data_IF_337459725734
#
_entry.id   IF_337459725734
#
_cell.length_a   1.000
_cell.length_b   1.000
_cell.length_c   1.000
_cell.angle_alpha   90.00
_cell.angle_beta   90.00
_cell.angle_gamma   90.00
#
_symmetry.space_group_name_H-M   'P 1'
#
loop_
_entity.id
_entity.type
_entity.pdbx_description
1 polymer ?
#
# COMPACT_ATOMS: atom_id res chain seq x y z
N UNK A 1 50.46 69.88 -29.65
CA UNK A 1 50.35 68.87 -29.11
C UNK A 1 49.39 67.95 -28.37
N UNK A 2 49.06 67.10 -29.08
CA UNK A 2 47.56 66.21 -29.08
C UNK A 2 47.64 65.68 -27.86
N UNK A 3 47.63 65.18 -26.83
CA UNK A 3 47.84 63.38 -26.16
C UNK A 3 46.18 63.15 -26.37
N UNK A 4 46.14 62.35 -27.31
CA UNK A 4 45.28 60.61 -27.41
C UNK A 4 45.33 59.77 -26.05
N UNK A 5 43.95 59.84 -25.48
CA UNK A 5 43.51 59.08 -24.41
C UNK A 5 43.22 57.61 -25.05
N UNK A 6 43.90 56.45 -24.84
CA UNK A 6 43.36 55.22 -25.18
C UNK A 6 42.40 54.92 -24.13
N UNK A 7 40.75 54.40 -24.32
CA UNK A 7 40.54 54.14 -23.11
C UNK A 7 40.68 52.19 -23.51
N UNK A 8 41.01 51.47 -22.43
CA UNK A 8 40.97 50.15 -22.49
C UNK A 8 39.61 49.54 -22.09
N UNK A 9 38.65 48.82 -22.56
CA UNK A 9 37.39 48.36 -22.45
C UNK A 9 37.47 47.09 -22.12
N UNK A 10 37.72 46.72 -20.44
CA UNK A 10 37.95 45.25 -20.02
C UNK A 10 36.46 44.46 -19.79
N UNK A 11 36.17 44.06 -21.74
CA UNK A 11 35.39 43.15 -21.46
C UNK A 11 35.26 41.57 -20.49
N UNK A 12 34.16 41.84 -19.06
CA UNK A 12 34.50 40.84 -18.59
C UNK A 12 33.18 40.28 -18.65
N UNK A 13 34.02 38.60 -18.58
CA UNK A 13 32.53 37.46 -18.90
C UNK A 13 31.96 37.20 -17.84
N UNK A 14 30.75 37.75 -17.77
CA UNK A 14 29.69 37.12 -16.64
C UNK A 14 29.82 35.86 -17.19
N UNK A 15 30.26 34.58 -16.21
CA UNK A 15 30.10 32.84 -16.22
C UNK A 15 28.33 32.58 -15.73
N UNK A 16 27.52 32.62 -16.94
CA UNK A 16 26.18 32.32 -16.27
C UNK A 16 26.26 30.83 -15.75
N UNK A 17 25.85 30.90 -14.44
CA UNK A 17 25.62 29.15 -13.95
C UNK A 17 24.60 28.63 -14.96
N UNK A 18 25.25 27.34 -15.81
CA UNK A 18 24.24 26.15 -16.05
C UNK A 18 23.96 25.65 -15.35
N UNK A 19 22.74 26.18 -15.36
CA UNK A 19 21.38 25.24 -14.69
C UNK A 19 21.27 23.72 -15.26
N UNK A 20 21.97 22.87 -14.40
CA UNK A 20 22.53 21.77 -14.77
C UNK A 20 21.14 21.14 -14.92
N UNK A 21 20.60 20.92 -16.55
CA UNK A 21 19.34 20.30 -16.62
C UNK A 21 19.11 19.06 -16.03
N UNK A 22 18.16 19.05 -15.62
CA UNK A 22 17.97 17.54 -14.71
C UNK A 22 17.72 16.45 -15.94
N UNK A 23 18.47 15.22 -15.66
CA UNK A 23 18.79 14.21 -16.14
C UNK A 23 17.69 14.13 -17.03
N UNK A 24 17.29 13.77 -18.08
CA UNK A 24 16.07 13.95 -18.51
C UNK A 24 15.47 12.04 -18.99
N UNK A 25 15.91 11.49 -17.47
CA UNK A 25 15.36 9.93 -17.16
C UNK A 25 13.75 10.34 -16.79
N UNK A 26 13.12 9.63 -17.51
CA UNK A 26 11.53 9.09 -16.98
C UNK A 26 11.44 9.05 -14.99
N UNK A 27 10.96 9.43 -14.42
CA UNK A 27 11.01 8.93 -12.77
C UNK A 27 11.02 7.50 -12.24
N UNK A 28 11.37 7.14 -11.35
CA UNK A 28 11.16 5.88 -11.13
C UNK A 28 9.83 5.65 -10.14
N UNK A 29 9.06 4.90 -10.66
CA UNK A 29 7.25 5.03 -10.22
C UNK A 29 7.05 4.42 -9.42
N UNK A 30 7.02 4.44 -7.76
CA UNK A 30 6.63 3.56 -6.88
C UNK A 30 5.64 3.83 -6.26
N UNK A 31 4.81 2.71 -6.61
CA UNK A 31 3.21 2.62 -6.42
C UNK A 31 3.05 1.95 -5.07
N UNK A 32 2.24 2.85 -4.31
CA UNK A 32 1.28 2.33 -3.59
C UNK A 32 0.12 2.20 -3.42
N UNK A 33 -0.37 0.49 -2.69
CA UNK A 33 -1.75 0.51 -2.87
C UNK A 33 -2.86 1.06 -1.66
N UNK A 34 -4.04 1.59 -2.07
CA UNK A 34 -4.59 2.99 -1.22
C UNK A 34 -4.56 2.05 -0.20
N UNK A 35 -4.02 1.64 1.05
CA UNK A 35 -4.18 0.75 2.47
C UNK A 35 -5.09 2.44 3.33
N UNK A 36 -4.54 3.31 3.12
CA UNK A 36 -5.32 4.94 4.06
C UNK A 36 -5.02 5.92 3.00
N UNK A 37 -5.57 7.10 3.54
CA UNK A 37 -5.38 7.92 2.41
C UNK A 37 -4.81 8.89 1.86
N UNK A 38 -4.52 9.05 0.85
CA UNK A 38 -3.65 9.32 -0.42
C UNK A 38 -2.74 10.48 -0.14
N UNK A 39 -3.42 11.67 1.34
CA UNK A 39 -2.19 12.19 1.75
C UNK A 39 -1.70 11.43 2.65
N UNK A 40 -1.87 10.60 3.56
CA UNK A 40 -1.21 9.61 4.44
C UNK A 40 -0.16 9.12 3.51
N UNK A 41 -0.54 8.66 2.18
CA UNK A 41 0.27 7.58 2.05
C UNK A 41 1.27 8.61 1.24
N UNK A 42 1.25 9.44 0.79
CA UNK A 42 2.24 10.38 0.21
C UNK A 42 3.42 10.52 1.18
N UNK A 43 3.12 11.24 2.53
CA UNK A 43 3.61 11.63 3.63
C UNK A 43 4.33 10.22 4.48
N UNK A 44 3.97 9.52 4.22
CA UNK A 44 4.48 7.73 4.94
C UNK A 44 5.93 7.10 3.90
N UNK A 45 5.45 7.82 3.01
CA UNK A 45 6.24 6.90 1.90
C UNK A 45 7.18 7.97 1.74
N UNK A 46 7.60 9.49 2.15
CA UNK A 46 8.62 10.07 1.73
C UNK A 46 9.83 10.15 1.98
N UNK A 47 10.33 9.39 3.57
CA UNK A 47 11.19 8.91 3.80
C UNK A 47 12.22 8.06 3.05
N UNK A 48 11.48 6.90 2.51
CA UNK A 48 11.82 5.56 1.31
C UNK A 48 11.33 6.23 -0.39
N UNK A 49 11.37 7.16 -0.13
CA UNK A 49 10.85 7.89 -1.82
C UNK A 49 12.34 8.53 -1.84
N UNK A 50 12.79 9.45 -0.72
CA UNK A 50 13.95 10.42 -0.31
C UNK A 50 15.59 9.53 -0.94
N UNK A 51 15.10 8.31 -0.08
CA UNK A 51 16.00 7.24 0.31
C UNK A 51 16.30 6.58 -1.32
N UNK A 52 15.64 6.24 -2.28
CA UNK A 52 15.41 5.43 -3.60
C UNK A 52 16.13 6.32 -4.37
N UNK A 53 15.43 7.68 -4.37
CA UNK A 53 15.89 8.68 -4.62
C UNK A 53 17.78 8.60 -5.06
N UNK A 54 18.39 8.85 -3.97
CA UNK A 54 19.83 9.20 -3.55
C UNK A 54 20.25 7.65 -4.12
N UNK A 55 19.74 6.45 -3.74
CA UNK A 55 20.51 5.11 -3.95
C UNK A 55 20.10 5.19 -6.04
N UNK A 56 19.27 5.13 -6.37
CA UNK A 56 19.25 4.91 -7.91
C UNK A 56 19.81 6.17 -8.84
N UNK A 57 20.08 6.93 -8.06
CA UNK A 57 20.66 8.40 -9.02
C UNK A 57 19.88 8.41 -10.24
N UNK A 58 18.35 9.06 -9.56
CA UNK A 58 17.21 9.27 -10.85
C UNK A 58 16.19 9.84 -9.86
N UNK A 59 15.16 10.39 -10.39
CA UNK A 59 14.02 10.91 -9.57
C UNK A 59 13.04 9.93 -9.67
N UNK A 60 12.33 9.62 -8.07
CA UNK A 60 11.73 8.94 -7.24
C UNK A 60 10.13 9.79 -7.42
N UNK A 61 8.60 8.90 -7.64
CA UNK A 61 7.99 9.66 -8.13
C UNK A 61 6.96 8.29 -7.01
N UNK A 62 6.43 8.71 -5.91
CA UNK A 62 5.07 7.92 -5.32
C UNK A 62 3.81 8.53 -5.68
N UNK A 63 2.98 7.62 -6.31
CA UNK A 63 1.72 7.20 -6.91
C UNK A 63 0.96 5.81 -6.28
N UNK A 64 -0.21 6.52 -5.59
CA UNK A 64 -1.60 5.91 -5.44
C UNK A 64 -2.29 5.72 -6.05
N UNK A 65 -3.65 4.71 -5.97
CA UNK A 65 -5.01 5.10 -6.94
C UNK A 65 -6.18 5.34 -5.87
N UNK A 66 -7.73 5.90 -6.44
CA UNK A 66 -8.42 5.97 -5.86
C UNK A 66 -9.21 4.67 -5.31
N UNK A 67 -8.65 3.18 -5.23
CA UNK A 67 -8.66 1.83 -4.67
C UNK A 67 -8.39 0.70 -5.05
N UNK A 68 -8.39 -0.34 -4.28
CA UNK A 68 -7.27 -1.02 -4.76
C UNK A 68 -7.82 -1.90 -6.13
N UNK A 69 -8.86 -1.51 -6.72
CA UNK A 69 -9.40 -2.07 -8.20
C UNK A 69 -8.50 -1.75 -9.78
N UNK A 70 -8.52 -0.27 -9.20
CA UNK A 70 -7.61 0.79 -10.33
C UNK A 70 -6.40 0.86 -9.94
N UNK A 71 -5.65 0.59 -8.74
CA UNK A 71 -4.08 0.00 -8.45
C UNK A 71 -3.36 -1.20 -8.86
N UNK A 72 -4.47 -2.24 -9.06
CA UNK A 72 -4.31 -3.25 -9.61
C UNK A 72 -4.36 -3.31 -11.21
N UNK A 73 -5.21 -2.50 -11.11
CA UNK A 73 -5.09 -2.70 -13.26
C UNK A 73 -3.76 -1.23 -13.85
N UNK A 74 -3.57 -0.54 -12.87
CA UNK A 74 -2.30 0.36 -13.21
C UNK A 74 -1.38 -0.36 -13.08
N UNK A 75 -0.76 -1.47 -12.17
CA UNK A 75 0.48 -2.62 -11.91
C UNK A 75 0.47 -3.39 -13.08
N UNK A 76 -1.33 -4.29 -13.22
CA UNK A 76 -0.93 -4.93 -14.79
C UNK A 76 -0.49 -4.33 -15.61
N UNK A 77 -0.58 -2.75 -16.10
CA UNK A 77 -0.39 -2.63 -17.42
C UNK A 77 1.09 -1.38 -17.20
N UNK A 78 1.40 -2.29 -15.89
CA UNK A 78 3.38 -1.69 -16.08
C UNK A 78 3.55 -0.47 -15.70
N UNK A 79 2.49 0.10 -14.86
CA UNK A 79 2.74 2.11 -14.57
C UNK A 79 3.89 2.37 -13.88
N UNK A 80 3.95 0.74 -12.97
CA UNK A 80 4.48 0.77 -11.29
C UNK A 80 6.03 0.46 -11.93
N UNK A 81 7.53 0.80 -11.31
CA UNK A 81 8.65 0.57 -11.47
C UNK A 81 8.76 -0.49 -9.98
N UNK A 82 8.31 -0.03 -8.91
CA UNK A 82 8.36 -1.03 -7.66
C UNK A 82 7.33 -0.42 -6.93
N UNK A 83 6.30 -1.31 -6.68
CA UNK A 83 4.82 -1.63 -6.07
C UNK A 83 4.87 -2.10 -4.93
N UNK A 84 4.23 -1.57 -3.57
CA UNK A 84 3.95 -2.18 -2.37
C UNK A 84 2.67 -2.03 -2.26
N UNK A 85 2.16 -3.75 -2.27
CA UNK A 85 0.41 -3.85 -2.29
C UNK A 85 0.80 -5.39 -1.23
N UNK A 86 -0.70 -5.74 -0.95
CA UNK A 86 -1.12 -6.74 0.09
C UNK A 86 -0.58 -7.68 -1.08
N UNK A 87 -0.68 -9.21 -0.26
CA UNK A 87 -0.30 -10.35 -0.90
C UNK A 87 -0.73 -11.16 -1.98
N UNK A 88 -2.10 -11.31 -1.77
CA UNK A 88 -2.75 -11.52 -3.02
C UNK A 88 -2.55 -10.65 -4.12
N UNK A 89 -2.25 -9.07 -4.04
CA UNK A 89 -2.49 -8.06 -5.52
C UNK A 89 -0.79 -8.62 -6.01
N UNK A 90 -0.34 -8.91 -5.03
CA UNK A 90 1.23 -9.38 -5.30
C UNK A 90 1.65 -10.82 -6.09
N UNK A 91 0.73 -11.44 -5.65
CA UNK A 91 0.53 -12.72 -6.42
C UNK A 91 0.05 -12.79 -7.93
N UNK A 92 -0.91 -11.59 -7.47
CA UNK A 92 -1.64 -11.23 -9.48
C UNK A 92 -0.54 -10.62 -10.29
N UNK A 93 -0.19 -9.95 -9.63
CA UNK A 93 1.13 -9.11 -10.23
C UNK A 93 2.40 -10.09 -10.86
N UNK A 94 2.65 -11.10 -9.78
CA UNK A 94 3.66 -11.74 -9.53
C UNK A 94 3.24 -12.79 -11.59
N UNK A 95 2.16 -13.47 -11.27
CA UNK A 95 1.76 -14.62 -11.94
C UNK A 95 0.94 -13.73 -13.94
N UNK A 96 0.35 -12.44 -13.65
CA UNK A 96 -0.33 -12.01 -14.79
C UNK A 96 0.62 -10.66 -15.46
N UNK A 97 1.79 -10.31 -14.51
CA UNK A 97 2.79 -9.43 -15.45
C UNK A 97 4.00 -9.65 -14.89
N UNK A 98 4.18 -10.64 -13.97
CA UNK A 98 5.88 -10.90 -14.00
C UNK A 98 7.04 -10.00 -13.42
N UNK A 99 6.32 -9.16 -12.35
CA UNK A 99 6.28 -8.42 -10.98
C UNK A 99 7.39 -9.68 -10.18
N UNK A 100 8.46 -9.22 -9.83
CA UNK A 100 9.45 -9.80 -8.88
C UNK A 100 9.00 -9.61 -7.64
N UNK A 101 8.65 -10.66 -6.67
CA UNK A 101 8.83 -10.14 -5.41
C UNK A 101 9.78 -10.22 -4.62
N UNK A 102 9.97 -9.06 -3.97
CA UNK A 102 11.58 -8.62 -3.09
C UNK A 102 11.27 -9.19 -1.71
N UNK A 103 10.37 -8.37 -0.80
CA UNK A 103 10.59 -8.86 0.25
C UNK A 103 9.51 -7.92 0.87
N UNK A 104 8.56 -8.17 2.42
CA UNK A 104 7.64 -8.26 3.26
C UNK A 104 8.10 -7.55 4.12
N UNK A 105 7.28 -6.58 5.30
CA UNK A 105 7.07 -6.47 6.89
C UNK A 105 7.50 -7.75 7.45
N UNK A 106 8.15 -7.66 8.86
CA UNK A 106 8.23 -8.88 9.52
C UNK A 106 6.48 -8.71 10.20
N UNK A 107 5.99 -7.46 10.60
CA UNK A 107 4.62 -7.07 11.23
C UNK A 107 3.38 -8.28 10.31
N UNK A 108 2.86 -9.34 10.66
CA UNK A 108 2.30 -10.41 10.10
C UNK A 108 0.70 -8.89 9.94
N UNK A 109 -0.08 -9.71 8.39
CA UNK A 109 -1.39 -8.88 8.25
C UNK A 109 -2.40 -9.88 8.72
N UNK A 110 -3.38 -9.89 9.24
CA UNK A 110 -4.55 -9.80 9.99
C UNK A 110 -5.77 -9.31 9.41
N UNK A 111 -7.02 -10.25 8.62
CA UNK A 111 -8.36 -8.90 8.81
C UNK A 111 -8.90 -9.65 10.20
N UNK A 112 -9.98 -8.41 10.41
CA UNK A 112 -10.62 -8.84 10.92
C UNK A 112 -12.07 -8.30 11.18
N UNK A 113 -13.13 -8.75 11.49
CA UNK A 113 -14.57 -8.21 11.32
C UNK A 113 -14.76 -7.64 12.55
N UNK A 114 -15.16 -6.33 12.59
CA UNK A 114 -15.73 -5.41 13.89
C UNK A 114 -17.15 -5.12 13.98
N UNK A 115 -17.29 -5.39 15.30
CA UNK A 115 -18.88 -5.12 15.87
C UNK A 115 -19.10 -4.33 16.89
N UNK A 116 -20.33 -3.40 17.22
CA UNK A 116 -20.41 -2.42 18.43
C UNK A 116 -20.45 -3.48 19.16
N UNK A 117 -19.70 -3.67 20.43
CA UNK A 117 -19.25 -4.12 21.58
C UNK A 117 -20.69 -4.47 22.44
N UNK A 118 -21.64 -2.92 22.21
CA UNK A 118 -22.79 -2.95 22.88
C UNK A 118 -24.00 -3.32 22.04
N UNK A 119 -23.97 -3.40 20.51
CA UNK A 119 -24.77 -3.68 19.90
C UNK A 119 -25.47 -5.17 19.77
N UNK A 120 -26.63 -5.11 18.69
CA UNK A 120 -27.39 -6.44 18.85
C UNK A 120 -26.83 -7.73 18.59
N UNK A 121 -25.25 -7.54 17.46
CA UNK A 121 -24.45 -8.12 16.71
C UNK A 121 -23.55 -9.13 17.49
N UNK A 122 -24.04 -9.71 18.73
CA UNK A 122 -23.20 -10.65 19.35
C UNK A 122 -22.76 -11.79 18.78
N UNK A 123 -23.41 -12.36 17.94
CA UNK A 123 -22.76 -13.84 17.70
C UNK A 123 -23.26 -13.18 15.83
N UNK A 124 -22.44 -14.76 15.26
CA UNK A 124 -22.52 -14.78 13.81
C UNK A 124 -23.80 -14.79 13.13
N UNK A 125 -24.73 -15.05 13.72
CA UNK A 125 -26.49 -15.56 13.09
C UNK A 125 -27.03 -14.86 13.41
N UNK A 126 -26.94 -13.28 14.41
CA UNK A 126 -27.57 -12.27 14.03
C UNK A 126 -26.82 -11.34 13.16
N UNK A 127 -26.13 -11.85 11.92
CA UNK A 127 -25.77 -10.77 10.66
C UNK A 127 -26.93 -11.38 9.88
N UNK A 128 -27.60 -12.12 10.30
CA UNK A 128 -28.41 -12.62 8.72
C UNK A 128 -29.35 -11.36 8.27
N UNK A 129 -29.00 -10.96 6.75
CA UNK A 129 -29.91 -10.50 6.26
C UNK A 129 -29.46 -9.02 6.47
N UNK A 130 -28.49 -8.67 6.90
CA UNK A 130 -27.72 -7.70 7.96
C UNK A 130 -26.82 -6.95 6.43
N UNK A 131 -26.59 -5.65 6.48
CA UNK A 131 -25.52 -4.51 5.69
C UNK A 131 -24.07 -4.90 6.67
N UNK A 132 -23.10 -5.45 5.94
CA UNK A 132 -22.00 -5.07 6.32
C UNK A 132 -20.86 -4.59 5.89
N UNK A 133 -20.42 -3.82 6.02
CA UNK A 133 -18.93 -3.11 5.54
C UNK A 133 -17.69 -3.78 5.06
N UNK A 134 -17.47 -3.41 3.73
CA UNK A 134 -16.05 -3.76 3.23
C UNK A 134 -15.14 -2.15 2.65
N UNK A 135 -13.68 -2.51 2.22
CA UNK A 135 -13.36 -1.34 1.54
C UNK A 135 -13.81 -1.30 0.22
N UNK A 136 -13.32 -2.02 -0.80
CA UNK A 136 -13.18 -1.99 -2.06
C UNK A 136 -13.51 -3.61 -2.63
N UNK A 137 -13.88 -3.92 -3.73
CA UNK A 137 -14.47 -5.62 -3.92
C UNK A 137 -13.34 -6.40 -4.03
N UNK A 138 -11.64 -5.79 -4.06
CA UNK A 138 -10.50 -6.14 -4.33
C UNK A 138 -9.94 -5.76 -3.50
N UNK A 139 -9.95 -5.33 -2.32
CA UNK A 139 -9.23 -5.24 -0.83
C UNK A 139 -9.14 -6.82 -0.25
N UNK A 140 -8.14 -6.79 0.84
CA UNK A 140 -7.66 -8.18 0.89
C UNK A 140 -8.47 -8.26 2.17
N UNK A 141 -8.90 -7.33 3.05
CA UNK A 141 -10.20 -7.53 4.11
C UNK A 141 -11.46 -7.67 3.73
N UNK A 142 -12.31 -6.87 2.47
CA UNK A 142 -13.40 -7.25 2.23
C UNK A 142 -13.29 -9.30 1.76
N UNK A 143 -12.59 -9.55 0.56
CA UNK A 143 -12.43 -10.68 0.43
C UNK A 143 -12.05 -11.99 1.24
N UNK A 144 -11.33 -11.59 2.24
CA UNK A 144 -11.14 -12.21 3.28
C UNK A 144 -12.32 -12.37 4.16
N UNK A 145 -13.59 -11.51 4.52
CA UNK A 145 -14.72 -11.57 5.18
C UNK A 145 -16.01 -11.58 4.26
N UNK A 146 -15.96 -11.80 2.84
CA UNK A 146 -16.88 -12.58 2.24
C UNK A 146 -16.73 -14.11 2.45
N UNK A 147 -15.57 -14.53 1.86
CA UNK A 147 -14.99 -15.77 2.04
C UNK A 147 -15.20 -16.29 4.01
N UNK A 148 -15.52 -15.89 4.83
CA UNK A 148 -15.48 -16.22 5.90
C UNK A 148 -17.18 -15.89 6.29
N UNK A 149 -18.00 -15.08 5.33
CA UNK A 149 -19.36 -14.56 5.86
C UNK A 149 -19.87 -15.85 4.75
N UNK A 150 -19.47 -16.41 3.67
CA UNK A 150 -19.88 -17.49 3.16
C UNK A 150 -19.72 -19.16 3.87
N UNK A 151 -18.82 -19.16 4.38
CA UNK A 151 -18.16 -20.68 5.48
C UNK A 151 -19.32 -20.59 6.82
N UNK A 152 -19.80 -19.54 6.63
CA UNK A 152 -21.02 -19.18 8.17
C UNK A 152 -22.34 -19.45 7.48
N UNK A 153 -22.46 -19.53 6.04
CA UNK A 153 -23.84 -20.14 5.37
C UNK A 153 -25.11 -19.02 5.88
N UNK A 154 -24.75 -17.90 5.97
CA UNK A 154 -25.41 -16.52 7.06
C UNK A 154 -26.96 -16.34 5.77
N UNK A 155 -26.87 -17.08 4.54
CA UNK A 155 -27.63 -16.22 3.52
C UNK A 155 -27.31 -14.77 3.11
N UNK A 156 -28.36 -14.06 2.76
CA UNK A 156 -27.90 -12.89 2.47
C UNK A 156 -27.55 -11.64 3.46
N UNK A 157 -26.18 -11.53 3.03
CA UNK A 157 -25.95 -10.46 3.93
C UNK A 157 -25.38 -9.30 2.37
N UNK A 158 -25.21 -8.77 2.88
CA UNK A 158 -25.26 -7.15 1.88
C UNK A 158 -23.94 -6.32 2.15
N UNK A 159 -23.05 -6.41 1.27
CA UNK A 159 -21.59 -5.76 1.24
C UNK A 159 -21.68 -4.67 0.71
N UNK A 160 -21.35 -3.51 1.52
CA UNK A 160 -21.95 -1.96 1.70
C UNK A 160 -20.39 -1.50 1.36
N UNK A 161 -19.76 -0.97 0.59
CA UNK A 161 -18.16 -0.52 0.15
C UNK A 161 -17.44 0.81 0.79
N UNK A 162 -16.55 1.01 1.36
CA UNK A 162 -16.32 2.82 1.57
C UNK A 162 -14.93 2.41 1.16
N UNK A 163 -14.49 3.95 0.86
CA UNK A 163 -13.27 4.41 0.35
C UNK A 163 -12.11 4.42 1.31
N UNK A 164 -12.39 4.58 3.01
CA UNK A 164 -11.95 5.23 3.80
C UNK A 164 -12.05 4.03 4.82
N UNK A 165 -10.74 3.39 5.00
CA UNK A 165 -10.45 2.10 6.19
C UNK A 165 -10.65 2.87 7.85
N UNK A 166 -10.22 4.29 7.59
CA UNK A 166 -10.71 4.32 9.67
C UNK A 166 -12.02 5.16 9.26
N UNK A 167 -13.10 5.33 8.22
CA UNK A 167 -14.42 5.35 8.53
C UNK A 167 -15.18 4.70 9.15
N UNK A 168 -14.99 3.26 8.92
CA UNK A 168 -15.77 1.91 9.02
C UNK A 168 -16.24 1.70 10.48
N UNK A 169 -14.88 1.47 11.76
CA UNK A 169 -15.32 1.66 12.64
C UNK A 169 -16.86 3.05 13.26
N UNK A 170 -16.22 3.77 12.82
CA UNK A 170 -16.99 5.09 13.47
C UNK A 170 -18.88 4.97 12.54
N UNK A 171 -19.01 4.49 11.70
CA UNK A 171 -20.08 4.11 10.93
C UNK A 171 -20.96 2.73 11.60
N UNK A 172 -19.97 1.74 12.10
CA UNK A 172 -20.42 0.77 12.91
C UNK A 172 -21.14 1.36 14.32
N UNK A 173 -20.38 1.93 15.06
CA UNK A 173 -20.65 2.80 16.58
C UNK A 173 -21.66 3.49 16.35
N UNK A 174 -21.91 4.15 14.88
CA UNK A 174 -23.27 4.69 14.78
C UNK A 174 -24.61 4.40 14.21
N UNK A 175 -24.52 2.56 14.16
CA UNK A 175 -25.22 1.77 13.92
C UNK A 175 -25.79 1.58 12.31
N UNK A 176 -24.88 2.34 11.02
CA UNK A 176 -25.00 2.79 9.86
C UNK A 176 -24.78 1.10 9.00
N UNK A 177 -24.10 0.15 9.92
CA UNK A 177 -24.30 -0.91 9.55
C UNK A 177 -23.93 -2.09 10.87
N UNK A 178 -24.12 -3.48 10.67
CA UNK A 178 -24.00 -4.42 11.65
C UNK A 178 -22.42 -4.79 11.54
N UNK A 179 -21.86 -4.72 11.29
CA UNK A 179 -19.98 -5.28 11.04
C UNK A 179 -18.92 -4.30 9.93
N UNK A 180 -17.92 -4.48 9.92
CA UNK A 180 -17.07 -3.96 9.26
C UNK A 180 -16.13 -4.80 9.45
N UNK A 181 -15.35 -4.53 8.13
CA UNK A 181 -14.23 -5.79 7.46
C UNK A 181 -13.10 -4.29 7.83
N UNK A 182 -12.30 -5.05 8.12
CA UNK A 182 -10.43 -4.13 8.54
C UNK A 182 -9.19 -4.56 8.58
N UNK A 183 -8.16 -3.99 8.92
CA UNK A 183 -6.82 -5.05 9.15
C UNK A 183 -6.94 -4.72 10.85
N UNK A 184 -6.25 -5.81 11.21
CA UNK A 184 -6.03 -5.97 13.20
C UNK A 184 -5.18 -4.13 13.13
N UNK A 185 -3.94 -4.28 12.17
CA UNK A 185 -3.14 -2.81 12.63
C UNK A 185 -4.29 -1.56 12.52
N UNK A 186 -5.28 -1.33 11.49
CA UNK A 186 -6.04 -0.48 11.63
C UNK A 186 -7.14 0.01 12.77
N UNK A 187 -7.33 -1.21 13.36
CA UNK A 187 -8.27 -1.72 14.44
C UNK A 187 -7.35 -1.21 15.56
N UNK A 188 -5.99 -1.61 15.80
CA UNK A 188 -5.20 -1.30 16.63
C UNK A 188 -4.48 0.12 16.95
N UNK A 189 -4.73 0.96 15.85
CA UNK A 189 -4.73 2.45 15.32
C UNK A 189 -5.53 3.57 15.60
N UNK A 190 -6.78 2.57 16.08
CA UNK A 190 -8.29 3.40 16.62
C UNK A 190 -7.72 4.02 17.71
N UNK A 191 -8.42 5.24 18.33
CA UNK A 191 -8.46 6.19 19.29
C UNK A 191 -8.80 5.17 20.68
N UNK A 192 -7.99 5.11 22.16
CA UNK A 192 -8.73 4.09 22.88
C UNK A 192 -9.84 3.56 23.58
N UNK A 193 -10.56 5.15 23.41
CA UNK A 193 -12.24 5.28 23.60
C UNK A 193 -13.12 4.65 22.07
N UNK A 194 -12.52 4.72 20.98
CA UNK A 194 -13.45 4.15 19.97
C UNK A 194 -13.43 2.72 20.21
N UNK A 195 -12.01 1.90 20.64
CA UNK A 195 -11.63 0.52 20.53
C UNK A 195 -12.13 -0.24 21.71
N UNK A 196 -12.40 0.96 22.74
CA UNK A 196 -13.32 -0.24 23.42
C UNK A 196 -15.07 -0.14 23.61
N UNK A 197 -15.26 0.26 22.64
CA UNK A 197 -16.29 0.24 21.96
C UNK A 197 -16.68 -0.42 21.02
N UNK A 198 -15.69 -1.12 20.24
CA UNK A 198 -15.77 -1.99 19.83
C UNK A 198 -15.02 -3.72 19.79
N UNK A 199 -15.60 -4.62 19.47
CA UNK A 199 -15.25 -5.99 19.76
C UNK A 199 -14.79 -6.50 18.41
N UNK A 200 -13.84 -7.05 18.19
CA UNK A 200 -13.48 -8.27 17.14
C UNK A 200 -14.23 -9.30 17.62
N UNK A 201 -15.21 -9.42 16.13
CA UNK A 201 -16.19 -11.01 16.05
C UNK A 201 -15.60 -12.38 15.56
N UNK A 202 -14.47 -11.69 14.67
CA UNK A 202 -13.60 -12.85 14.11
C UNK A 202 -12.66 -12.15 13.24
N UNK A 203 -11.30 -13.09 13.41
CA UNK A 203 -10.00 -13.03 13.13
C UNK A 203 -9.21 -13.26 12.10
N UNK A 204 -8.65 -13.10 10.68
CA UNK A 204 -8.16 -14.28 10.21
C UNK A 204 -6.74 -15.45 10.65
N UNK A 205 -7.02 -16.09 10.53
CA UNK A 205 -4.80 -16.43 10.27
C UNK A 205 -3.87 -15.22 9.59
N UNK A 206 -2.54 -15.43 10.02
CA UNK A 206 -1.61 -14.58 9.45
C UNK A 206 -1.65 -14.57 7.78
N UNK A 207 -2.08 -13.18 7.41
CA UNK A 207 -1.99 -13.92 5.47
C UNK A 207 -0.64 -12.71 5.39
N UNK A 208 0.05 -13.41 4.16
CA UNK A 208 1.11 -11.86 3.24
C UNK A 208 0.17 -10.90 3.69
N UNK A 209 1.31 -9.50 4.00
CA UNK A 209 0.63 -8.13 4.11
C UNK A 209 0.80 -7.64 2.76
N UNK A 210 2.03 -6.65 2.80
CA UNK A 210 2.62 -5.73 2.60
C UNK A 210 3.59 -6.23 2.03
N UNK A 211 3.61 -6.31 0.53
CA UNK A 211 4.98 -7.20 -0.33
C UNK A 211 5.61 -6.09 -1.10
N UNK A 212 6.61 -5.90 -1.48
CA UNK A 212 7.45 -5.39 -2.60
C UNK A 212 7.79 -6.48 -3.77
N UNK A 213 6.90 -5.45 -4.58
CA UNK A 213 7.20 -6.42 -5.72
C UNK A 213 7.92 -5.27 -6.90
N UNK A 214 8.91 -6.09 -7.92
CA UNK A 214 9.52 -5.17 -8.86
C UNK A 214 8.82 -5.47 -9.99
N UNK A 215 9.00 -4.82 -10.90
CA UNK A 215 8.49 -5.03 -12.37
C UNK A 215 9.37 -5.23 -13.13
N UNK A 216 9.34 -6.72 -13.52
CA UNK A 216 10.16 -7.10 -15.16
C UNK A 216 11.12 -6.27 -15.38
N UNK A 217 10.97 -5.45 -15.84
CA UNK A 217 11.83 -4.28 -16.67
C UNK A 217 13.01 -3.88 -15.73
N UNK A 218 12.79 -4.00 -14.56
CA UNK A 218 13.97 -3.57 -14.22
C UNK A 218 14.78 -4.93 -13.40
N UNK A 219 14.76 -6.39 -13.72
CA UNK A 219 15.17 -7.22 -13.33
C UNK A 219 16.76 -7.48 -13.07
N UNK A 220 17.56 -7.07 -14.46
CA UNK A 220 18.93 -6.42 -14.43
C UNK A 220 19.15 -6.10 -12.93
N UNK A 221 18.46 -4.68 -12.60
CA UNK A 221 19.07 -4.19 -11.00
C UNK A 221 18.33 -4.62 -9.86
N UNK A 222 17.44 -5.81 -9.79
CA UNK A 222 17.02 -5.99 -8.75
C UNK A 222 17.35 -6.30 -7.47
N UNK A 223 18.80 -6.98 -7.91
CA UNK A 223 19.57 -7.56 -6.66
C UNK A 223 20.42 -5.85 -5.92
N UNK A 224 20.36 -5.04 -6.52
CA UNK A 224 21.00 -3.54 -6.46
C UNK A 224 19.39 -2.45 -5.46
N UNK A 225 18.35 -2.85 -5.81
CA UNK A 225 17.11 -2.13 -5.81
C UNK A 225 16.45 -2.97 -4.30
N UNK A 226 16.75 -4.11 -4.33
CA UNK A 226 16.25 -4.98 -2.71
C UNK A 226 17.23 -4.43 -1.96
N UNK A 227 18.95 -4.47 -2.05
CA UNK A 227 19.26 -4.28 -1.33
C UNK A 227 19.63 -2.75 -0.97
N UNK A 228 18.78 -1.53 -1.73
CA UNK A 228 18.56 -0.53 -1.09
C UNK A 228 17.64 -0.63 -0.50
N UNK A 229 16.83 -1.23 -0.26
CA UNK A 229 15.22 -1.53 0.65
C UNK A 229 16.14 -2.16 2.06
N UNK A 230 16.78 -2.88 1.99
CA UNK A 230 17.14 -3.47 3.18
C UNK A 230 18.15 -1.92 3.79
N UNK A 231 19.04 -1.60 2.98
CA UNK A 231 19.98 -0.68 3.80
C UNK A 231 18.85 0.67 4.22
N UNK A 232 17.83 0.64 3.16
CA UNK A 232 16.92 2.08 3.89
C UNK A 232 16.13 1.72 5.53
N UNK A 233 16.04 0.17 6.07
CA UNK A 233 15.69 -0.27 6.93
C UNK A 233 16.58 -0.05 8.01
N UNK A 234 17.88 -0.35 7.77
CA UNK A 234 18.71 -0.17 8.92
C UNK A 234 19.08 1.30 8.85
N UNK A 235 19.35 1.88 8.12
CA UNK A 235 18.85 3.64 7.86
C UNK A 235 18.44 4.32 9.35
N UNK A 236 18.98 5.60 9.95
CA UNK A 236 18.07 6.48 10.93
C UNK A 236 16.45 6.52 10.43
N UNK A 237 16.55 7.08 8.79
CA UNK A 237 15.30 7.55 8.43
C UNK A 237 14.17 6.07 8.34
N UNK A 238 14.59 5.04 8.00
CA UNK A 238 14.46 4.00 8.04
C UNK A 238 13.96 3.13 9.43
N UNK A 239 14.48 3.28 10.33
CA UNK A 239 14.54 2.45 11.61
C UNK A 239 12.66 3.75 12.24
N UNK A 240 13.44 4.85 11.89
CA UNK A 240 12.05 5.56 12.36
C UNK A 240 11.17 5.79 11.30
N UNK A 241 10.96 5.16 10.49
CA UNK A 241 9.76 4.89 9.38
C UNK A 241 9.15 3.67 9.93
N UNK A 242 9.93 2.07 10.21
CA UNK A 242 9.14 1.58 10.73
C UNK A 242 8.38 1.30 11.89
N UNK A 243 9.43 1.89 12.95
CA UNK A 243 9.18 2.32 14.57
C UNK A 243 7.29 2.87 14.34
N UNK A 244 7.32 4.23 13.57
CA UNK A 244 6.53 5.23 13.57
C UNK A 244 5.01 4.13 13.35
N UNK A 245 5.47 3.72 12.16
CA UNK A 245 4.26 2.43 11.46
C UNK A 245 3.76 1.25 12.12
N UNK A 246 5.01 0.71 13.03
CA UNK A 246 4.60 -0.25 13.20
C UNK A 246 4.87 -1.67 12.53
N UNK A 247 5.90 -1.59 11.27
CA UNK A 247 6.04 -2.73 10.41
C UNK A 247 7.58 -3.15 11.04
N UNK A 248 8.22 -3.56 12.20
CA UNK A 248 8.73 -4.23 12.80
C UNK A 248 10.34 -4.71 11.86
N UNK A 249 10.32 -3.80 10.65
CA UNK A 249 11.58 -4.27 9.71
C UNK A 249 10.95 -5.03 8.90
N UNK A 250 11.98 -5.48 8.00
CA UNK A 250 11.29 -6.46 6.65
C UNK A 250 11.95 -7.56 7.02
N UNK A 251 11.46 -8.82 5.92
CA UNK A 251 12.01 -10.29 6.15
C UNK A 251 11.83 -10.22 4.37
N UNK A 252 12.46 -11.34 4.00
CA UNK A 252 12.02 -12.36 3.15
C UNK A 252 11.13 -12.48 2.92
N UNK A 253 10.01 -13.09 1.51
CA UNK A 253 9.13 -14.15 1.58
C UNK A 253 9.03 -15.31 1.83
N UNK A 254 8.45 -16.31 2.82
CA UNK A 254 8.65 -17.70 3.05
C UNK A 254 8.33 -18.33 1.78
N UNK A 255 8.76 -19.67 1.47
CA UNK A 255 8.52 -20.23 0.63
C UNK A 255 6.84 -20.46 0.39
N UNK A 256 6.41 -20.58 -0.76
CA UNK A 256 5.07 -20.05 -0.93
C UNK A 256 4.17 -19.85 0.04
N UNK A 257 4.71 -18.33 0.36
CA UNK A 257 3.75 -17.36 1.20
C UNK A 257 2.59 -16.93 0.19
N UNK A 258 3.42 -16.68 -1.23
CA UNK A 258 2.56 -15.70 -1.80
C UNK A 258 1.28 -16.57 -2.52
N UNK A 259 1.79 -18.07 -3.10
CA UNK A 259 0.72 -18.93 -3.51
C UNK A 259 -0.34 -19.48 -2.84
N UNK A 260 -0.17 -18.99 -1.85
CA UNK A 260 -1.16 -19.14 -0.14
C UNK A 260 -2.94 -18.49 -0.73
N UNK A 261 -1.86 -16.62 -1.18
CA UNK A 261 -2.63 -15.84 -1.70
C UNK A 261 -3.62 -16.02 -3.22
N UNK A 262 -3.55 -17.30 -3.76
CA UNK A 262 -3.94 -17.50 -5.09
C UNK A 262 -5.26 -17.51 -4.67
N UNK A 263 -6.07 -18.07 -4.05
CA UNK A 263 -7.57 -18.21 -3.81
C UNK A 263 -8.64 -16.65 -4.28
N UNK A 264 -7.61 -15.32 -3.31
CA UNK A 264 -8.10 -14.49 -3.68
C UNK A 264 -7.25 -13.36 -4.49
N UNK A 265 -6.68 -13.71 -4.69
CA UNK A 265 -5.85 -13.44 -6.22
C UNK A 265 -6.48 -13.54 -7.48
N UNK A 266 -7.13 -14.77 -7.17
CA UNK A 266 -8.53 -15.16 -8.24
C UNK A 266 -9.61 -14.61 -8.49
N UNK A 267 -10.13 -14.14 -6.96
CA UNK A 267 -10.82 -13.05 -7.33
C UNK A 267 -10.78 -11.75 -7.51
N UNK A 268 -9.81 -11.37 -7.34
CA UNK A 268 -9.17 -10.03 -7.98
C UNK A 268 -9.14 -9.97 -9.43
N UNK A 269 -8.57 -11.06 -9.90
CA UNK A 269 -8.20 -11.08 -11.58
C UNK A 269 -9.57 -11.30 -12.37
N UNK A 270 -10.44 -11.99 -11.49
CA UNK A 270 -12.14 -11.80 -12.41
C UNK A 270 -12.39 -10.55 -12.17
N UNK A 271 -12.37 -9.30 -11.24
CA UNK A 271 -12.98 -8.45 -10.90
C UNK A 271 -12.24 -7.09 -12.02
N UNK A 272 -10.90 -7.45 -12.20
CA UNK A 272 -9.90 -6.32 -12.77
C UNK A 272 -9.89 -6.48 -14.66
N UNK A 273 -10.48 -8.06 -14.55
CA UNK A 273 -10.03 -8.36 -16.19
C UNK A 273 -11.25 -8.92 -16.28
N UNK A 274 -12.23 -9.42 -15.64
CA UNK A 274 -13.66 -9.63 -16.40
C UNK A 274 -13.56 -11.32 -17.00
N UNK A 275 -12.43 -12.17 -15.82
CA UNK A 275 -12.16 -12.93 -16.54
C UNK A 275 -12.25 -14.25 -14.95
#
# INVERSE_FOLDING_TARGET
>A
MRRRFLFALAATWLAAPTLQAANGQSPFVLGIAPHTSARVILEMYQPLRRYLEAALQRPVEVRTAPDFTEFARRALNDEYDLAVTTGHQARLFQSDAGYLPLLTYRADFKAVALVDRKGPYQDIAALRGSTVLGLSPTSLVTLWGQRWLRLQNLGDVTIRYVSAADSVSRLVLAGDASLAFTSLANYQKLPPEQREQLRILAESEPMAGRVYVLNRRWVARQKSIEQSLWSFAASPAGLAYLTQNQLDGYRRLRPRELEAMDPYAAEVRQVVLGR
#
